data_IF_672422192942
#
_entry.id   IF_672422192942
#
_cell.length_a   1.000
_cell.length_b   1.000
_cell.length_c   1.000
_cell.angle_alpha   90.00
_cell.angle_beta   90.00
_cell.angle_gamma   90.00
#
_symmetry.space_group_name_H-M   'P 1'
#
loop_
_entity.id
_entity.type
_entity.pdbx_description
1 polymer ?
#
# COMPACT_ATOMS: atom_id res chain seq x y z
N UNK A 1 -7.81 16.14 -35.57
CA UNK A 1 -8.10 17.11 -34.09
C UNK A 1 -6.61 15.75 -33.46
N UNK A 2 -5.23 16.44 -33.11
CA UNK A 2 -4.87 15.25 -32.96
C UNK A 2 -4.41 15.01 -31.78
N UNK A 3 -5.28 14.39 -30.27
CA UNK A 3 -5.06 13.96 -29.38
C UNK A 3 -3.37 13.48 -29.16
N UNK A 4 -2.37 14.03 -29.08
CA UNK A 4 -1.19 13.31 -28.80
C UNK A 4 -0.93 13.87 -27.30
N UNK A 5 -1.92 13.34 -26.36
CA UNK A 5 -1.77 13.12 -25.11
C UNK A 5 -0.45 12.02 -24.92
N UNK A 6 0.94 12.51 -25.31
CA UNK A 6 1.69 11.49 -25.23
C UNK A 6 2.19 11.34 -23.93
N UNK A 7 2.55 9.66 -24.16
CA UNK A 7 3.09 8.86 -22.67
C UNK A 7 4.06 9.39 -22.83
N UNK A 8 4.59 9.98 -21.86
CA UNK A 8 6.03 10.56 -20.48
C UNK A 8 6.72 9.37 -20.06
N UNK A 9 7.93 8.62 -20.47
CA UNK A 9 8.60 7.82 -19.46
C UNK A 9 9.91 8.87 -18.71
N UNK A 10 9.82 8.47 -17.69
CA UNK A 10 11.20 8.96 -16.77
C UNK A 10 11.91 8.11 -15.55
N UNK A 11 13.20 8.33 -15.20
CA UNK A 11 13.40 7.67 -13.94
C UNK A 11 12.45 7.94 -12.93
N UNK A 12 12.47 6.96 -11.81
CA UNK A 12 11.53 7.01 -10.87
C UNK A 12 11.84 8.12 -9.96
N UNK A 13 13.24 8.79 -9.92
CA UNK A 13 13.36 9.95 -9.18
C UNK A 13 12.76 10.80 -9.61
N UNK A 14 12.96 11.29 -10.92
CA UNK A 14 12.58 12.43 -11.83
C UNK A 14 11.19 12.57 -11.95
N UNK A 15 10.27 11.26 -11.80
CA UNK A 15 8.74 11.03 -11.48
C UNK A 15 8.47 11.99 -9.94
N UNK A 16 9.41 11.25 -9.36
CA UNK A 16 9.09 11.65 -7.76
C UNK A 16 9.28 12.80 -7.56
N UNK A 17 10.31 13.72 -8.43
CA UNK A 17 10.22 15.35 -7.91
C UNK A 17 9.20 15.91 -8.86
N UNK A 18 8.99 15.37 -10.10
CA UNK A 18 8.38 15.94 -10.79
C UNK A 18 6.22 15.92 -10.25
N UNK A 19 6.22 15.00 -9.85
CA UNK A 19 4.61 15.06 -9.63
C UNK A 19 4.98 15.07 -8.02
N UNK A 20 5.57 15.24 -7.25
CA UNK A 20 5.88 15.31 -5.77
C UNK A 20 4.92 13.99 -4.96
N UNK A 21 5.77 12.12 -6.24
CA UNK A 21 5.76 11.40 -5.46
C UNK A 21 6.01 10.86 -4.05
N UNK A 22 6.11 11.63 -3.15
CA UNK A 22 7.14 11.80 -1.53
C UNK A 22 6.08 11.76 -0.34
N UNK A 23 6.70 11.33 0.87
CA UNK A 23 5.91 10.45 1.96
C UNK A 23 5.68 11.50 2.40
N UNK A 24 5.55 13.01 2.44
CA UNK A 24 4.97 14.16 2.39
C UNK A 24 3.97 14.38 2.17
N UNK A 25 3.59 14.21 0.47
CA UNK A 25 2.41 14.41 -0.27
C UNK A 25 1.49 13.20 -0.34
N UNK A 26 2.06 12.38 0.66
CA UNK A 26 0.91 10.71 0.57
C UNK A 26 0.03 10.83 0.44
N UNK A 27 -1.29 10.10 -0.14
CA UNK A 27 -2.84 9.96 0.15
C UNK A 27 -2.62 9.81 1.59
N UNK A 28 -3.60 10.54 2.59
CA UNK A 28 -4.62 10.08 3.60
C UNK A 28 -5.58 8.84 3.08
N UNK A 29 -5.06 7.58 3.82
CA UNK A 29 -6.11 6.81 3.78
C UNK A 29 -6.89 6.21 5.19
N UNK A 30 -8.26 6.46 4.72
CA UNK A 30 -9.15 5.93 6.07
C UNK A 30 -9.70 4.81 5.58
N UNK A 31 -9.97 3.67 6.22
CA UNK A 31 -10.49 2.02 6.31
C UNK A 31 -11.69 2.30 6.71
N UNK A 32 -12.46 1.85 6.06
CA UNK A 32 -13.47 1.11 6.84
C UNK A 32 -13.53 -0.60 7.64
N UNK A 33 -13.82 -0.26 8.99
CA UNK A 33 -13.45 -1.79 9.81
C UNK A 33 -14.21 -2.84 9.36
N UNK A 34 -15.40 -2.53 9.05
CA UNK A 34 -16.57 -3.52 8.92
C UNK A 34 -15.79 -4.10 7.14
N UNK A 35 -15.25 -3.80 6.65
CA UNK A 35 -14.72 -3.77 4.97
C UNK A 35 -13.64 -4.78 5.24
N UNK A 36 -12.86 -5.08 6.72
CA UNK A 36 -12.01 -5.87 7.30
C UNK A 36 -12.08 -7.07 7.81
N UNK A 37 -11.75 -8.30 7.88
CA UNK A 37 -11.84 -9.64 8.46
C UNK A 37 -12.01 -9.07 9.94
N UNK A 38 -12.92 -9.45 10.90
CA UNK A 38 -12.20 -9.10 12.02
C UNK A 38 -10.91 -9.70 13.03
N UNK A 39 -10.78 -10.93 12.20
CA UNK A 39 -9.36 -11.07 12.41
C UNK A 39 -8.14 -10.19 12.37
N UNK A 40 -8.18 -9.28 11.63
CA UNK A 40 -7.37 -8.48 10.72
C UNK A 40 -7.46 -6.98 10.65
N UNK A 41 -8.69 -6.61 11.57
CA UNK A 41 -8.96 -5.49 11.57
C UNK A 41 -7.74 -4.38 12.67
N UNK A 42 -7.17 -5.09 13.72
CA UNK A 42 -5.78 -4.49 14.43
C UNK A 42 -4.93 -4.07 13.21
N UNK A 43 -4.26 -4.44 12.01
CA UNK A 43 -3.60 -4.15 11.37
C UNK A 43 -3.81 -3.27 10.50
N UNK A 44 -5.20 -2.58 10.69
CA UNK A 44 -5.63 -1.32 9.78
C UNK A 44 -4.85 -0.12 9.91
N UNK A 45 -4.32 -0.06 11.70
CA UNK A 45 -3.37 1.15 11.69
C UNK A 45 -2.34 1.28 10.73
N UNK A 46 -1.50 -0.11 10.48
CA UNK A 46 -0.31 -0.27 9.10
C UNK A 46 -0.91 -0.30 8.03
N UNK A 47 -2.08 -0.67 7.57
CA UNK A 47 -3.18 -0.50 6.53
C UNK A 47 -2.72 0.81 6.09
N UNK A 48 -3.61 1.72 7.16
CA UNK A 48 -3.34 3.53 6.53
C UNK A 48 -2.16 3.83 7.10
N UNK A 49 -1.30 3.65 7.42
CA UNK A 49 0.23 4.20 7.46
C UNK A 49 0.95 3.81 6.33
N UNK A 50 1.26 2.25 5.80
CA UNK A 50 1.85 1.44 4.73
C UNK A 50 1.33 1.71 3.65
N UNK A 51 -0.07 1.02 3.85
CA UNK A 51 -0.37 0.55 2.38
C UNK A 51 -0.70 1.49 1.38
N UNK A 52 0.00 2.19 0.25
CA UNK A 52 0.18 2.93 -0.12
C UNK A 52 0.26 2.53 -1.60
N UNK A 53 -0.69 2.32 -2.61
CA UNK A 53 -0.75 1.87 -3.81
C UNK A 53 -0.23 2.02 -4.59
N UNK A 54 0.13 3.43 -4.45
CA UNK A 54 1.40 4.42 -5.76
C UNK A 54 3.05 3.89 -4.80
N UNK A 55 3.85 3.25 -6.12
CA UNK A 55 5.19 2.69 -5.23
C UNK A 55 6.38 3.37 -5.49
N UNK A 56 6.12 4.82 -5.82
CA UNK A 56 7.34 5.69 -5.62
C UNK A 56 6.82 6.28 -3.99
N UNK A 57 5.60 6.60 -3.89
CA UNK A 57 5.59 7.12 -3.00
C UNK A 57 5.60 5.82 -1.37
N UNK A 58 5.25 4.92 -1.57
CA UNK A 58 5.13 3.41 -0.63
C UNK A 58 6.84 3.43 -0.40
N UNK A 59 8.02 3.41 -1.44
CA UNK A 59 8.73 2.91 -1.25
C UNK A 59 9.74 4.51 -0.70
N UNK A 60 9.27 6.04 -0.82
CA UNK A 60 9.71 7.20 0.13
C UNK A 60 9.27 6.88 1.37
N UNK A 61 7.91 6.90 2.17
CA UNK A 61 7.76 6.28 3.34
C UNK A 61 8.56 5.01 3.70
N UNK A 62 8.72 3.80 3.22
CA UNK A 62 9.23 3.03 3.53
C UNK A 62 10.82 3.27 3.82
N UNK A 63 11.35 4.14 3.25
CA UNK A 63 12.87 4.56 2.94
C UNK A 63 12.98 5.55 4.70
N UNK A 64 12.23 6.33 4.48
CA UNK A 64 12.07 7.49 6.03
C UNK A 64 11.42 6.79 7.25
N UNK A 65 11.24 5.77 6.79
CA UNK A 65 10.58 5.03 8.34
C UNK A 65 11.60 3.85 9.62
N UNK A 66 11.78 4.66 10.64
CA UNK A 66 12.76 3.73 11.21
C UNK A 66 12.46 2.12 11.28
N UNK A 67 13.97 1.89 11.33
CA UNK A 67 13.99 0.32 11.12
C UNK A 67 13.61 -0.79 11.98
N UNK A 68 13.28 0.08 13.17
CA UNK A 68 12.27 -1.07 14.36
C UNK A 68 10.59 -0.67 14.46
N UNK A 69 10.05 0.29 13.68
CA UNK A 69 8.91 0.35 12.93
C UNK A 69 8.57 -0.02 11.95
N UNK A 70 9.53 -0.35 10.65
CA UNK A 70 9.59 -1.49 10.17
C UNK A 70 9.65 -2.89 10.72
N UNK A 71 10.60 -3.41 11.02
CA UNK A 71 10.61 -4.61 12.08
C UNK A 71 9.71 -5.21 12.67
N UNK A 72 8.57 -3.93 12.98
CA UNK A 72 7.46 -4.26 14.30
C UNK A 72 6.51 -4.30 13.12
N UNK A 73 6.29 -3.60 11.76
CA UNK A 73 5.32 -4.13 10.79
C UNK A 73 5.13 -5.47 9.87
N UNK A 74 6.90 -5.63 9.43
CA UNK A 74 7.03 -7.10 8.89
C UNK A 74 6.57 -8.07 10.18
N UNK A 75 6.87 -8.11 11.15
CA UNK A 75 6.19 -9.11 12.45
C UNK A 75 5.02 -9.29 12.46
N UNK A 76 4.13 -8.37 12.46
CA UNK A 76 2.88 -8.28 12.47
C UNK A 76 2.30 -8.65 11.31
N UNK A 77 2.31 -8.25 9.53
CA UNK A 77 2.63 -8.64 9.24
C UNK A 77 2.76 -10.36 8.36
N UNK A 78 4.04 -10.78 8.58
CA UNK A 78 3.88 -12.23 8.97
C UNK A 78 3.40 -13.14 9.90
N UNK A 79 3.47 -12.55 10.84
CA UNK A 79 2.13 -13.45 12.19
C UNK A 79 0.84 -13.63 11.43
N UNK A 80 0.52 -12.70 10.42
CA UNK A 80 -1.19 -13.12 10.18
C UNK A 80 -1.06 -13.65 8.65
N UNK A 81 0.29 -13.75 7.79
CA UNK A 81 0.66 -14.24 6.79
C UNK A 81 -0.45 -15.74 6.31
N UNK A 82 -0.97 -16.33 7.14
CA UNK A 82 -2.42 -17.16 6.94
C UNK A 82 -3.42 -16.51 6.55
N UNK A 83 -3.65 -15.23 7.43
CA UNK A 83 -5.50 -14.96 7.32
C UNK A 83 -5.24 -14.19 6.25
N UNK A 84 -4.30 -13.01 5.80
CA UNK A 84 -4.03 -12.69 4.88
C UNK A 84 -4.27 -13.03 3.58
N UNK A 85 -3.17 -14.07 3.18
CA UNK A 85 -3.33 -15.28 2.16
C UNK A 85 -4.68 -15.68 2.10
N UNK A 86 -5.56 -16.08 2.90
CA UNK A 86 -7.21 -16.77 2.76
C UNK A 86 -8.22 -15.30 2.65
N UNK A 87 -8.07 -14.30 3.12
CA UNK A 87 -8.44 -12.97 2.58
C UNK A 87 -8.31 -12.61 0.96
N UNK A 88 -7.14 -12.12 0.69
CA UNK A 88 -6.68 -11.32 -0.11
C UNK A 88 -6.52 -12.34 -1.81
N UNK A 89 -6.21 -13.56 -1.30
CA UNK A 89 -6.76 -14.68 -2.22
C UNK A 89 -8.13 -15.07 -2.46
N UNK A 90 -9.22 -14.85 -1.78
CA UNK A 90 -10.50 -15.21 -1.89
C UNK A 90 -11.12 -14.38 -2.54
N UNK A 91 -12.48 -14.19 -2.18
CA UNK A 91 -13.48 -13.31 -3.13
C UNK A 91 -13.67 -12.02 -2.83
N UNK A 92 -12.22 -11.55 -2.43
CA UNK A 92 -12.19 -9.87 -2.05
C UNK A 92 -11.33 -9.83 -3.57
N UNK A 93 -10.87 -10.58 -4.27
CA UNK A 93 -9.67 -10.68 -5.29
C UNK A 93 -10.70 -10.61 -6.32
N UNK A 94 -11.75 -10.98 -6.38
CA UNK A 94 -12.71 -10.85 -7.88
C UNK A 94 -12.85 -9.43 -7.95
N UNK A 95 -12.14 -8.90 -9.45
CA UNK A 95 -11.91 -7.85 -10.24
C UNK A 95 -13.80 -7.76 -10.68
N UNK A 96 -13.90 -6.67 -11.27
CA UNK A 96 -12.72 -5.62 -11.64
C UNK A 96 -11.98 -4.42 -11.06
N UNK A 97 -13.17 -4.74 -9.81
CA UNK A 97 -13.13 -3.54 -8.12
C UNK A 97 -12.79 -4.06 -7.57
N UNK A 98 -11.65 -3.57 -6.51
CA UNK A 98 -11.33 -3.92 -5.61
C UNK A 98 -11.96 -2.46 -4.35
N UNK A 99 -12.00 -3.27 -3.37
CA UNK A 99 -12.33 -1.82 -2.24
C UNK A 99 -11.06 -1.35 -1.57
N UNK A 100 -11.23 -0.02 -0.72
CA UNK A 100 -9.96 0.65 -0.78
C UNK A 100 -9.10 -0.34 0.62
N UNK A 101 -10.13 -0.94 1.28
CA UNK A 101 -8.91 -1.30 1.77
C UNK A 101 -8.31 -2.90 1.44
N UNK A 102 -8.85 -3.57 0.94
CA UNK A 102 -8.35 -4.60 0.00
C UNK A 102 -6.85 -4.11 -0.90
N UNK A 103 -7.16 -2.63 -1.30
CA UNK A 103 -5.72 -2.33 -2.12
C UNK A 103 -4.67 -1.71 -0.94
N UNK A 104 -5.03 -1.23 0.20
CA UNK A 104 -4.57 -0.70 1.11
C UNK A 104 -3.63 -2.29 2.11
N UNK A 105 -4.39 -3.29 2.12
CA UNK A 105 -3.93 -4.62 2.84
C UNK A 105 -2.54 -5.17 1.86
N UNK A 106 -3.01 -5.45 0.39
CA UNK A 106 -2.77 -5.87 -0.62
C UNK A 106 -0.78 -5.26 -0.62
N UNK A 107 -1.13 -3.66 -0.57
CA UNK A 107 -0.35 -2.78 -0.36
C UNK A 107 0.53 -2.97 0.76
N UNK A 108 0.32 -3.47 2.03
CA UNK A 108 0.69 -3.64 2.96
C UNK A 108 1.60 -4.52 3.09
N UNK A 109 1.45 -5.27 2.43
CA UNK A 109 2.37 -7.16 2.04
C UNK A 109 3.28 -6.44 1.18
N UNK A 110 3.18 -5.44 0.31
CA UNK A 110 4.15 -5.49 -0.43
C UNK A 110 4.80 -4.48 0.29
N UNK A 111 4.92 -3.35 1.05
CA UNK A 111 5.43 -2.81 1.74
C UNK A 111 6.42 -3.60 2.55
N UNK A 112 6.07 -4.71 3.47
CA UNK A 112 6.71 -5.86 4.40
C UNK A 112 7.34 -6.31 3.74
N UNK A 113 7.20 -7.01 2.17
CA UNK A 113 7.95 -7.76 1.53
C UNK A 113 9.48 -6.78 1.21
N UNK A 114 9.36 -5.58 0.80
CA UNK A 114 10.18 -4.88 0.19
C UNK A 114 11.16 -4.22 1.57
N UNK A 115 11.13 -4.44 2.62
CA UNK A 115 11.81 -4.02 3.46
C UNK A 115 12.45 -4.75 4.38
#
# INVERSE_FOLDING_TARGET
MSDDNGFEVLPADVMREKYGLTAENRPTIKLISEDVPLSLRHLIPLAEQFGIADDLIRSDVVSKTPADELDQMRSLVEANSPSLNEWLAGPAAAGPTWSPEYIAFTCLRMAADDC
#
